data_IF_060885291353
#
_entry.id   IF_060885291353
#
_cell.length_a   1.000
_cell.length_b   1.000
_cell.length_c   1.000
_cell.angle_alpha   90.00
_cell.angle_beta   90.00
_cell.angle_gamma   90.00
#
_symmetry.space_group_name_H-M   'P 1'
#
loop_
_entity.id
_entity.type
_entity.pdbx_description
1 polymer ?
#
# COMPACT_ATOMS: atom_id res chain seq x y z
N UNK A 1 -6.96 -8.29 14.38
CA UNK A 1 -7.39 -7.95 12.77
C UNK A 1 -6.78 -6.24 13.19
N UNK A 2 -8.04 -5.84 13.60
CA UNK A 2 -8.45 -4.03 13.69
C UNK A 2 -6.75 -3.17 14.01
N UNK A 3 -6.34 -4.06 15.82
CA UNK A 3 -5.41 -3.11 16.13
C UNK A 3 -4.03 -2.99 14.87
N UNK A 4 -3.84 -4.62 14.48
CA UNK A 4 -2.55 -4.37 13.23
C UNK A 4 -2.77 -3.41 12.09
N UNK A 5 -4.05 -3.70 11.63
CA UNK A 5 -4.26 -2.58 10.37
C UNK A 5 -4.65 -1.45 11.08
N UNK A 6 -4.56 -0.98 11.79
CA UNK A 6 -5.22 0.56 12.22
C UNK A 6 -3.28 1.13 12.85
N UNK A 7 -2.74 0.19 13.41
CA UNK A 7 -1.44 0.10 13.51
C UNK A 7 -0.61 0.70 12.53
N UNK A 8 -0.83 0.32 11.10
CA UNK A 8 -0.61 0.43 9.95
C UNK A 8 -0.39 1.69 9.25
N UNK A 9 -2.12 2.12 9.18
CA UNK A 9 -2.87 2.88 8.33
C UNK A 9 -2.01 4.59 9.28
N UNK A 10 -2.00 4.48 10.78
CA UNK A 10 -1.37 4.91 11.35
C UNK A 10 -0.44 5.45 12.32
N UNK A 11 0.44 4.80 11.82
CA UNK A 11 1.70 4.70 12.03
C UNK A 11 2.08 4.41 13.80
N UNK A 12 1.03 4.10 13.99
CA UNK A 12 1.06 3.54 15.62
C UNK A 12 1.72 2.24 16.14
N UNK A 13 2.18 2.17 17.59
CA UNK A 13 2.48 1.51 18.15
C UNK A 13 1.56 0.11 18.17
N UNK A 14 1.69 -1.16 17.76
CA UNK A 14 0.88 -2.43 18.17
C UNK A 14 0.26 -2.48 19.32
N UNK A 15 -1.00 -2.39 19.94
CA UNK A 15 -1.01 -2.91 21.31
C UNK A 15 -1.40 -4.09 21.96
N UNK A 16 -1.76 -4.95 21.17
CA UNK A 16 -2.29 -6.51 21.35
C UNK A 16 -0.45 -7.03 21.38
N UNK A 17 0.21 -7.36 21.87
CA UNK A 17 1.03 -8.14 21.95
C UNK A 17 1.04 -9.94 21.65
N UNK A 18 1.88 -10.91 20.94
CA UNK A 18 1.02 -11.96 20.81
C UNK A 18 1.90 -12.64 22.07
N UNK A 19 2.44 -12.11 23.32
CA UNK A 19 2.58 -12.93 24.31
C UNK A 19 1.37 -12.91 25.29
N UNK A 20 0.85 -11.72 24.88
CA UNK A 20 -0.51 -11.82 25.86
C UNK A 20 -1.31 -12.41 25.01
N UNK A 21 -1.32 -12.89 24.19
CA UNK A 21 -2.71 -13.80 23.12
C UNK A 21 -3.11 -14.51 23.08
N UNK A 22 -4.04 -15.47 23.67
CA UNK A 22 -4.32 -16.70 24.10
C UNK A 22 -5.22 -17.02 23.02
N UNK A 23 -5.99 -16.75 22.41
CA UNK A 23 -6.85 -17.11 21.30
C UNK A 23 -6.30 -17.87 20.26
N UNK A 24 -7.57 -19.18 20.10
CA UNK A 24 -6.74 -20.10 18.95
C UNK A 24 -6.89 -19.60 17.40
N UNK A 25 -6.23 -20.24 16.83
CA UNK A 25 -6.97 -20.11 14.86
C UNK A 25 -8.27 -20.27 14.68
N UNK A 26 -8.69 -19.55 13.90
CA UNK A 26 -10.30 -19.76 13.68
C UNK A 26 -10.03 -20.87 12.80
N UNK A 27 -11.61 -21.42 12.90
CA UNK A 27 -11.69 -23.06 12.21
C UNK A 27 -13.21 -22.41 11.61
N UNK A 28 -13.52 -23.40 10.83
CA UNK A 28 -14.59 -23.30 10.25
C UNK A 28 -15.86 -23.45 11.29
N UNK A 29 -15.43 -24.55 12.16
CA UNK A 29 -16.85 -24.61 13.63
C UNK A 29 -16.82 -23.58 14.16
N UNK A 30 -16.01 -21.96 14.30
CA UNK A 30 -16.40 -20.82 14.72
C UNK A 30 -16.90 -19.93 14.18
N UNK A 31 -17.55 -20.64 13.12
CA UNK A 31 -18.72 -19.88 12.24
C UNK A 31 -20.22 -20.92 12.17
N UNK A 32 -20.23 -21.71 12.90
CA UNK A 32 -21.32 -22.59 13.10
C UNK A 32 -23.01 -21.81 12.89
N UNK A 33 -22.89 -21.03 13.85
CA UNK A 33 -23.98 -20.28 14.26
C UNK A 33 -24.08 -19.31 12.99
N UNK A 34 -23.08 -19.27 12.00
CA UNK A 34 -23.67 -18.24 10.75
C UNK A 34 -24.77 -18.84 9.78
N UNK A 35 -25.16 -20.06 9.91
CA UNK A 35 -25.59 -21.25 9.04
C UNK A 35 -26.97 -21.27 9.42
N UNK A 36 -27.01 -21.22 10.90
CA UNK A 36 -28.49 -21.11 11.49
C UNK A 36 -29.77 -20.29 11.41
N UNK A 37 -29.27 -18.99 10.74
CA UNK A 37 -30.33 -17.96 10.47
C UNK A 37 -30.57 -17.78 9.00
N UNK A 38 -30.55 -18.65 8.28
CA UNK A 38 -31.47 -19.19 7.42
C UNK A 38 -32.45 -20.24 7.53
N UNK A 39 -33.66 -19.45 8.52
CA UNK A 39 -34.52 -20.46 8.78
C UNK A 39 -35.31 -21.39 8.24
N UNK A 40 -35.40 -22.36 9.41
CA UNK A 40 -36.54 -23.81 8.66
C UNK A 40 -37.20 -23.33 7.60
N UNK A 41 -36.92 -23.58 6.21
CA UNK A 41 -37.95 -23.68 5.49
C UNK A 41 -37.54 -25.04 4.87
N UNK A 42 -38.58 -26.13 4.62
CA UNK A 42 -38.50 -27.45 4.17
C UNK A 42 -38.04 -27.43 3.41
N UNK A 43 -37.17 -28.43 2.87
CA UNK A 43 -36.50 -29.19 1.85
C UNK A 43 -37.70 -29.48 1.15
N UNK A 44 -38.22 -28.34 0.00
CA UNK A 44 -39.25 -28.34 -1.41
C UNK A 44 -38.46 -28.94 -2.00
N UNK A 45 -38.78 -29.82 -3.02
CA UNK A 45 -37.58 -30.38 -4.19
C UNK A 45 -38.33 -29.16 -5.68
N UNK A 46 -37.34 -28.01 -5.73
CA UNK A 46 -36.59 -26.98 -6.26
C UNK A 46 -36.01 -26.16 -6.15
N UNK A 47 -34.83 -25.67 -7.11
CA UNK A 47 -34.15 -24.64 -7.42
C UNK A 47 -34.72 -23.70 -6.84
N UNK A 48 -34.72 -23.20 -5.35
CA UNK A 48 -35.22 -21.83 -5.14
C UNK A 48 -34.13 -21.17 -4.83
N UNK A 49 -34.56 -19.09 -4.97
CA UNK A 49 -33.24 -18.35 -4.91
C UNK A 49 -32.69 -18.66 -3.54
N UNK A 50 -32.94 -19.10 -2.24
CA UNK A 50 -32.25 -19.59 -0.54
C UNK A 50 -31.21 -20.10 -0.79
N UNK A 51 -30.65 -21.00 -1.92
CA UNK A 51 -29.27 -21.90 -1.97
C UNK A 51 -27.93 -20.62 -2.20
N UNK A 52 -28.59 -19.60 -2.47
CA UNK A 52 -27.56 -18.45 -2.67
C UNK A 52 -27.32 -17.63 -1.46
N UNK A 53 -27.88 -17.47 -0.96
CA UNK A 53 -27.73 -16.85 0.94
C UNK A 53 -26.48 -17.49 1.59
N UNK A 54 -26.74 -19.22 1.44
CA UNK A 54 -26.24 -19.59 2.05
C UNK A 54 -24.70 -19.84 1.58
N UNK A 55 -24.55 -20.07 0.22
CA UNK A 55 -23.46 -19.57 -0.34
C UNK A 55 -22.57 -18.53 -0.18
N UNK A 56 -23.45 -16.94 0.47
CA UNK A 56 -22.67 -15.86 0.37
C UNK A 56 -21.68 -15.70 1.84
N UNK A 57 -22.86 -16.62 2.71
CA UNK A 57 -22.03 -16.37 4.01
C UNK A 57 -20.86 -17.43 4.22
N UNK A 58 -20.96 -18.34 4.01
CA UNK A 58 -19.83 -19.87 3.52
C UNK A 58 -18.44 -18.61 2.57
N UNK A 59 -19.01 -17.86 1.74
CA UNK A 59 -17.91 -17.19 1.50
C UNK A 59 -17.35 -16.28 1.83
N UNK A 60 -18.08 -15.27 2.58
CA UNK A 60 -17.80 -14.76 3.76
C UNK A 60 -17.09 -14.93 4.45
N UNK A 61 -17.32 -16.21 5.37
CA UNK A 61 -16.48 -16.70 6.16
C UNK A 61 -14.81 -17.26 5.70
N UNK A 62 -15.30 -18.17 4.57
CA UNK A 62 -13.83 -18.28 4.05
C UNK A 62 -12.87 -16.76 3.52
N UNK A 63 -13.58 -15.82 3.10
CA UNK A 63 -12.59 -14.47 2.79
C UNK A 63 -12.50 -14.11 4.77
N UNK A 64 -13.03 -14.01 5.28
CA UNK A 64 -12.74 -13.74 6.78
C UNK A 64 -11.31 -14.14 7.21
N UNK A 65 -11.51 -15.52 7.05
CA UNK A 65 -10.58 -16.78 7.73
C UNK A 65 -8.99 -16.08 6.85
N UNK A 66 -8.97 -16.68 5.68
CA UNK A 66 -8.10 -15.66 4.83
C UNK A 66 -7.42 -13.98 5.25
N UNK A 67 -8.24 -13.40 5.56
CA UNK A 67 -8.05 -12.19 5.93
C UNK A 67 -6.98 -12.28 7.62
N UNK A 68 -8.01 -12.83 8.36
CA UNK A 68 -6.84 -13.17 9.51
C UNK A 68 -5.95 -14.09 9.84
N UNK A 69 -5.94 -14.94 8.33
CA UNK A 69 -3.81 -15.44 8.26
C UNK A 69 -3.29 -13.99 7.49
N UNK A 70 -3.56 -13.18 6.94
CA UNK A 70 -3.26 -12.11 6.01
C UNK A 70 -2.45 -11.76 7.07
N UNK A 71 -3.36 -11.07 8.19
CA UNK A 71 -3.51 -10.13 9.60
C UNK A 71 -2.02 -10.24 10.39
N UNK A 72 -1.85 -11.72 10.34
CA UNK A 72 -0.95 -12.45 10.99
C UNK A 72 0.57 -12.16 9.95
N UNK A 73 0.30 -12.44 8.96
CA UNK A 73 1.89 -11.81 8.13
C UNK A 73 2.29 -9.90 8.27
N UNK A 74 0.81 -9.41 8.29
CA UNK A 74 1.59 -7.91 9.26
C UNK A 74 1.77 -8.19 9.94
N UNK A 75 1.14 -8.68 11.35
CA UNK A 75 1.73 -8.71 12.34
C UNK A 75 3.30 -8.78 12.72
N UNK A 76 3.82 -9.79 12.05
CA UNK A 76 5.40 -10.53 11.69
C UNK A 76 6.22 -9.44 11.07
N UNK A 77 5.60 -8.29 9.89
CA UNK A 77 6.32 -7.66 9.41
C UNK A 77 6.50 -6.44 10.55
N UNK A 78 5.38 -6.21 11.32
CA UNK A 78 5.22 -4.99 11.86
C UNK A 78 6.39 -5.08 12.80
N UNK A 79 6.44 -6.48 13.39
CA UNK A 79 7.55 -6.91 14.87
C UNK A 79 8.74 -7.12 14.47
N UNK A 80 9.05 -7.29 12.67
CA UNK A 80 10.56 -7.39 12.39
C UNK A 80 10.63 -5.67 11.60
N UNK A 81 10.08 -5.30 11.54
CA UNK A 81 10.34 -3.80 11.29
C UNK A 81 9.99 -2.59 11.38
N UNK A 82 8.81 -2.85 12.19
CA UNK A 82 8.21 -1.38 12.75
C UNK A 82 8.01 -1.17 13.97
N UNK A 83 8.79 -1.74 15.02
CA UNK A 83 8.91 -1.17 16.40
C UNK A 83 9.93 -0.33 16.06
N UNK A 84 10.08 0.37 17.65
CA UNK A 84 11.05 1.55 17.99
C UNK A 84 12.55 0.96 18.13
N UNK A 85 12.25 -0.57 18.31
CA UNK A 85 13.74 -1.08 18.23
C UNK A 85 14.23 -1.56 17.07
N UNK A 86 13.44 -2.28 16.29
CA UNK A 86 13.47 -2.73 15.01
C UNK A 86 13.96 -1.72 14.00
N UNK A 87 13.58 -0.05 14.11
CA UNK A 87 13.66 0.98 12.93
C UNK A 87 15.03 1.30 13.26
N UNK A 88 16.25 0.94 13.95
CA UNK A 88 17.55 1.01 13.92
C UNK A 88 18.53 0.52 13.48
N UNK A 89 18.01 -0.64 13.14
CA UNK A 89 18.78 -1.06 11.90
C UNK A 89 18.76 -0.50 10.52
N UNK A 90 19.14 -0.54 9.86
CA UNK A 90 19.32 0.51 8.81
C UNK A 90 19.92 -0.07 7.94
N UNK A 91 20.66 -1.17 7.84
CA UNK A 91 21.59 -2.22 6.85
C UNK A 91 20.64 -2.87 6.24
N UNK A 92 21.14 -2.27 4.83
CA UNK A 92 19.95 -3.01 3.92
C UNK A 92 19.73 -4.30 3.06
N UNK A 93 21.23 -5.08 3.49
CA UNK A 93 21.70 -6.82 3.33
C UNK A 93 20.93 -7.15 4.34
N UNK A 94 20.89 -6.61 5.60
CA UNK A 94 20.14 -7.58 6.58
C UNK A 94 19.01 -7.31 6.95
N UNK A 95 17.98 -6.42 6.71
CA UNK A 95 17.18 -5.93 6.30
C UNK A 95 16.20 -6.78 5.00
N UNK A 96 16.59 -7.05 3.91
CA UNK A 96 16.59 -7.82 2.74
C UNK A 96 16.22 -9.44 3.23
N UNK A 97 17.54 -9.80 3.90
CA UNK A 97 17.61 -11.25 4.32
C UNK A 97 16.26 -11.45 5.85
N UNK A 98 16.00 -10.49 6.59
CA UNK A 98 15.09 -10.84 7.27
C UNK A 98 13.57 -10.20 6.53
N UNK A 99 13.41 -9.60 5.26
CA UNK A 99 12.62 -9.87 4.54
C UNK A 99 11.68 -11.06 3.76
N UNK A 100 13.03 -11.26 3.05
CA UNK A 100 12.71 -12.50 2.59
C UNK A 100 11.58 -13.74 3.01
N UNK A 101 11.65 -13.96 3.99
CA UNK A 101 10.50 -15.30 4.34
C UNK A 101 9.53 -15.06 4.71
N UNK A 102 9.42 -13.05 4.53
CA UNK A 102 7.94 -12.41 4.90
C UNK A 102 7.65 -12.31 3.53
N UNK A 103 8.07 -11.91 2.83
CA UNK A 103 7.85 -12.26 0.65
C UNK A 103 7.51 -13.67 0.50
N UNK A 104 8.05 -14.30 1.01
CA UNK A 104 7.44 -15.95 0.47
C UNK A 104 6.36 -16.04 1.30
N UNK A 105 6.31 -16.17 2.45
CA UNK A 105 5.09 -15.99 3.23
C UNK A 105 3.64 -15.53 2.96
N UNK A 106 3.93 -14.27 1.96
CA UNK A 106 3.27 -13.50 1.68
C UNK A 106 2.41 -14.00 0.61
N UNK A 107 3.97 -14.26 -0.51
CA UNK A 107 3.50 -15.01 -2.11
C UNK A 107 2.65 -16.25 -1.84
N UNK A 108 3.00 -17.19 -0.69
CA UNK A 108 2.45 -18.21 -0.93
C UNK A 108 0.97 -17.98 0.15
N UNK A 109 0.52 -17.31 0.97
CA UNK A 109 -0.48 -16.91 0.97
C UNK A 109 -1.62 -16.71 0.14
N UNK A 110 -0.97 -15.64 -0.81
CA UNK A 110 -1.54 -14.86 -2.33
C UNK A 110 -2.36 -16.41 -3.23
N UNK A 111 -1.36 -17.28 -3.08
CA UNK A 111 -1.50 -18.56 -4.40
C UNK A 111 -2.54 -19.56 -3.38
N UNK A 112 -2.60 -19.39 -1.75
CA UNK A 112 -3.54 -20.13 -1.27
C UNK A 112 -5.54 -19.54 -1.18
N UNK A 113 -5.30 -18.35 -2.15
CA UNK A 113 -6.66 -17.72 -1.82
C UNK A 113 -7.78 -18.95 -2.55
N UNK A 114 -8.57 -19.29 -2.51
CA UNK A 114 -9.64 -20.23 -3.13
C UNK A 114 -10.06 -19.88 -4.31
N UNK A 115 -10.13 -20.80 -5.49
CA UNK A 115 -11.08 -20.15 -6.47
C UNK A 115 -12.59 -20.03 -6.08
N UNK A 116 -12.62 -19.46 -4.89
CA UNK A 116 -14.56 -19.23 -4.09
C UNK A 116 -13.92 -17.62 -4.23
N UNK A 117 -12.95 -17.24 -3.73
CA UNK A 117 -12.27 -15.84 -3.86
C UNK A 117 -11.84 -15.01 -4.90
N UNK A 118 -11.57 -15.38 -5.81
CA UNK A 118 -11.30 -14.83 -7.22
C UNK A 118 -11.92 -13.67 -7.72
N UNK A 119 -11.11 -12.53 -8.09
CA UNK A 119 -11.57 -11.15 -8.50
C UNK A 119 -12.43 -11.65 -10.27
N UNK A 120 -12.38 -12.50 -10.61
CA UNK A 120 -13.20 -12.90 -11.78
C UNK A 120 -14.25 -13.53 -11.66
N UNK A 121 -14.60 -13.71 -10.54
CA UNK A 121 -16.58 -14.50 -9.96
C UNK A 121 -17.36 -13.04 -10.83
N UNK A 122 -18.64 -13.20 -11.11
CA UNK A 122 -19.14 -12.16 -11.38
C UNK A 122 -20.56 -12.73 -10.52
N UNK A 123 -21.50 -12.25 -9.90
CA UNK A 123 -22.46 -12.99 -9.37
C UNK A 123 -23.51 -11.77 -9.78
N UNK A 124 -24.79 -12.44 -10.35
CA UNK A 124 -25.66 -12.25 -10.50
C UNK A 124 -26.24 -11.45 -10.28
N UNK A 125 -26.73 -9.60 -9.95
CA UNK A 125 -27.79 -8.72 -9.19
C UNK A 125 -27.25 -8.73 -8.11
N UNK A 126 -25.63 -9.07 -7.49
CA UNK A 126 -24.71 -8.98 -6.56
C UNK A 126 -23.58 -8.16 -6.66
N UNK A 127 -22.95 -7.90 -5.34
CA UNK A 127 -21.74 -7.04 -5.74
C UNK A 127 -20.78 -8.11 -5.37
N UNK A 128 -19.36 -7.86 -5.88
CA UNK A 128 -18.39 -9.16 -5.51
C UNK A 128 -17.33 -7.89 -4.67
N UNK A 129 -17.56 -8.55 -3.26
CA UNK A 129 -16.93 -8.64 -1.77
C UNK A 129 -15.31 -8.57 -2.32
N UNK A 130 -14.60 -9.19 -2.91
CA UNK A 130 -13.40 -9.91 -2.85
C UNK A 130 -11.97 -8.88 -3.08
N UNK A 131 -12.66 -7.75 -3.60
CA UNK A 131 -11.13 -6.26 -3.62
C UNK A 131 -10.53 -6.53 -2.91
N UNK A 132 -11.46 -6.14 -0.91
CA UNK A 132 -10.47 -5.75 -0.28
C UNK A 132 -9.41 -6.88 0.82
N UNK A 133 -9.67 -8.37 0.31
CA UNK A 133 -8.87 -9.16 0.47
C UNK A 133 -7.55 -9.57 -0.64
N UNK A 134 -7.68 -8.89 -1.54
CA UNK A 134 -6.44 -8.99 -2.90
C UNK A 134 -6.15 -8.00 -2.55
N UNK A 135 -6.87 -6.37 -2.34
CA UNK A 135 -6.10 -5.33 -2.26
C UNK A 135 -5.45 -5.12 -0.76
N UNK A 136 -5.56 -6.07 0.33
CA UNK A 136 -4.89 -5.81 1.46
C UNK A 136 -3.04 -6.73 1.21
N UNK A 137 -3.30 -7.42 0.00
CA UNK A 137 -2.35 -8.46 0.10
C UNK A 137 -1.13 -7.45 -0.41
N UNK A 138 -1.19 -6.31 -1.36
CA UNK A 138 -0.53 -5.66 -2.09
C UNK A 138 -0.22 -4.49 -0.76
N UNK A 139 -1.31 -4.28 0.26
CA UNK A 139 -0.88 -3.48 1.40
C UNK A 139 0.23 -3.61 2.06
N UNK A 140 0.55 -4.84 2.37
CA UNK A 140 1.62 -5.78 3.54
C UNK A 140 2.62 -5.61 2.76
N UNK A 141 2.48 -6.01 1.23
CA UNK A 141 3.76 -6.20 0.29
C UNK A 141 4.25 -4.52 0.23
N UNK A 142 3.86 -3.45 0.07
CA UNK A 142 3.77 -2.32 -0.46
C UNK A 142 4.30 -1.73 1.01
N UNK A 143 3.83 -1.91 2.64
CA UNK A 143 4.54 -2.09 3.69
C UNK A 143 5.82 -2.48 3.88
N UNK A 144 5.91 -3.94 3.33
CA UNK A 144 7.17 -4.46 3.67
C UNK A 144 8.47 -3.83 2.67
N UNK A 145 8.04 -3.57 1.29
CA UNK A 145 8.87 -2.56 0.29
C UNK A 145 9.52 -1.50 0.54
N UNK A 146 8.12 -0.72 1.28
CA UNK A 146 8.63 0.73 1.80
C UNK A 146 9.61 0.77 2.78
N UNK A 147 9.87 -0.58 3.64
CA UNK A 147 10.96 0.09 4.68
C UNK A 147 12.47 -0.74 3.74
N UNK A 148 12.52 -1.44 2.69
CA UNK A 148 13.57 -2.33 1.89
C UNK A 148 14.11 -0.72 1.19
N UNK A 149 13.16 -0.14 0.21
CA UNK A 149 13.22 0.70 -0.55
C UNK A 149 14.06 2.28 0.30
N UNK A 150 13.28 2.40 1.78
CA UNK A 150 13.96 3.72 2.55
C UNK A 150 15.71 3.09 2.96
N UNK A 151 15.69 1.64 2.98
CA UNK A 151 17.20 1.37 3.22
C UNK A 151 17.89 1.98 2.53
N UNK A 152 17.64 1.34 0.89
CA UNK A 152 18.59 1.82 0.23
C UNK A 152 19.01 3.62 -0.06
N UNK A 153 17.33 4.47 0.51
CA UNK A 153 17.60 5.62 0.56
C UNK A 153 18.13 5.98 1.88
N UNK A 154 19.02 5.81 2.74
CA UNK A 154 19.39 6.41 3.95
C UNK A 154 20.52 6.15 3.85
N UNK A 155 21.58 6.46 4.78
CA UNK A 155 22.45 6.40 5.46
C UNK A 155 22.54 5.29 6.89
N UNK A 156 23.44 4.05 6.72
CA UNK A 156 24.68 3.79 5.92
C UNK A 156 23.72 3.56 4.24
N UNK A 157 24.55 3.86 3.39
CA UNK A 157 24.08 3.66 1.91
C UNK A 157 25.19 2.16 1.66
N UNK A 158 23.90 1.18 0.93
CA UNK A 158 24.41 -0.23 0.30
C UNK A 158 25.23 0.18 -0.82
N UNK A 159 26.31 -0.77 -0.74
CA UNK A 159 27.27 -0.68 -1.53
C UNK A 159 27.10 -1.82 -2.77
N UNK A 160 26.09 -2.81 -2.45
CA UNK A 160 25.96 -4.29 -3.13
C UNK A 160 25.01 -3.82 -4.42
N UNK A 161 25.04 -3.73 -5.80
CA UNK A 161 24.34 -3.22 -7.11
C UNK A 161 23.44 -4.48 -6.53
N UNK A 162 23.88 -5.54 -6.46
CA UNK A 162 23.11 -6.91 -6.61
C UNK A 162 21.60 -6.45 -5.69
N UNK A 163 21.41 -6.76 -4.39
CA UNK A 163 20.92 -6.23 -3.12
C UNK A 163 19.86 -5.33 -3.63
N UNK A 164 20.55 -3.92 -4.02
CA UNK A 164 19.90 -2.68 -4.71
C UNK A 164 18.96 -3.02 -5.98
N UNK A 165 19.49 -3.61 -6.59
CA UNK A 165 18.64 -4.23 -8.03
C UNK A 165 17.54 -4.81 -7.90
N UNK A 166 17.75 -5.89 -6.70
CA UNK A 166 17.06 -6.71 -6.82
C UNK A 166 15.43 -5.88 -5.85
N UNK A 167 15.91 -5.38 -4.99
CA UNK A 167 15.13 -4.95 -4.16
C UNK A 167 13.91 -3.64 -4.58
N UNK A 168 14.91 -3.21 -6.12
CA UNK A 168 13.76 -2.08 -6.87
C UNK A 168 13.00 -3.03 -7.92
N UNK A 169 13.44 -4.17 -8.40
CA UNK A 169 12.53 -5.20 -9.36
C UNK A 169 11.48 -5.49 -8.38
N UNK A 170 11.59 -5.89 -7.38
CA UNK A 170 10.33 -6.19 -6.96
C UNK A 170 9.56 -5.33 -6.46
N UNK A 171 10.08 -3.92 -5.84
CA UNK A 171 8.95 -3.01 -6.04
C UNK A 171 8.54 -2.61 -7.11
N UNK A 172 9.30 -2.44 -8.29
CA UNK A 172 8.43 -2.14 -9.66
C UNK A 172 7.53 -3.08 -10.06
N UNK A 173 7.77 -3.87 -10.01
CA UNK A 173 6.93 -4.94 -9.94
C UNK A 173 5.18 -5.23 -9.00
N UNK A 174 5.62 -4.93 -8.03
CA UNK A 174 4.45 -4.94 -6.48
C UNK A 174 3.78 -3.69 -6.97
N UNK A 175 4.25 -2.35 -7.50
CA UNK A 175 3.68 -1.11 -7.52
C UNK A 175 2.63 -1.19 -8.79
N UNK A 176 3.39 -1.64 -9.57
CA UNK A 176 2.90 -2.10 -10.99
C UNK A 176 1.11 -2.50 -11.30
N UNK A 177 1.86 -3.50 -10.29
CA UNK A 177 0.89 -4.93 -10.15
C UNK A 177 -0.51 -3.95 -9.10
N UNK A 178 -0.15 -3.42 -8.57
CA UNK A 178 -1.02 -2.68 -7.07
C UNK A 178 -2.03 -2.20 -8.32
N UNK A 179 -1.29 -0.90 -8.64
CA UNK A 179 -1.59 0.03 -9.67
C UNK A 179 -2.87 -0.30 -10.72
N UNK A 180 -2.00 -1.57 -11.24
CA UNK A 180 -3.10 -2.24 -12.29
C UNK A 180 -4.74 -3.09 -11.58
N UNK A 181 -4.57 -3.54 -10.39
CA UNK A 181 -5.26 -4.06 -9.67
C UNK A 181 -6.45 -2.36 -9.26
N UNK A 182 -5.91 -1.60 -8.82
CA UNK A 182 -7.02 -0.69 -8.80
C UNK A 182 -7.07 0.10 -9.87
N UNK A 183 -6.52 0.30 -10.83
CA UNK A 183 -7.43 0.71 -12.82
C UNK A 183 -8.22 -0.55 -13.17
N UNK A 184 -8.69 -1.48 -12.80
CA UNK A 184 -9.12 -2.92 -12.97
C UNK A 184 -10.04 -3.12 -12.44
N UNK A 185 -10.33 -2.49 -11.04
CA UNK A 185 -11.68 -2.17 -10.24
C UNK A 185 -12.46 -2.41 -11.34
N UNK A 186 -13.64 -3.12 -11.79
CA UNK A 186 -15.03 -3.07 -11.91
C UNK A 186 -15.94 -2.40 -10.92
N UNK A 187 -17.36 -1.82 -11.84
CA UNK A 187 -18.29 -1.15 -10.79
C UNK A 187 -18.83 -1.73 -9.42
N UNK A 188 -18.80 -3.58 -10.02
CA UNK A 188 -19.70 -4.01 -8.80
C UNK A 188 -18.23 -4.34 -7.50
N UNK A 189 -16.61 -4.33 -8.01
CA UNK A 189 -16.44 -4.29 -7.35
C UNK A 189 -16.13 -2.99 -6.12
N UNK A 190 -16.15 -2.06 -6.64
CA UNK A 190 -16.12 -0.51 -5.79
C UNK A 190 -17.63 -0.29 -5.07
N UNK A 191 -18.76 -0.62 -5.60
CA UNK A 191 -19.69 -0.59 -4.75
C UNK A 191 -19.88 -1.85 -3.26
N UNK A 192 -19.33 -2.52 -3.31
CA UNK A 192 -18.57 -3.64 -2.57
C UNK A 192 -18.51 -3.38 -1.13
N UNK A 193 -18.02 -4.33 -0.52
CA UNK A 193 -17.72 -4.16 0.53
C UNK A 193 -16.48 -3.86 0.66
N UNK A 194 -15.56 -2.49 1.20
CA UNK A 194 -14.45 -2.02 1.50
C UNK A 194 -14.07 -2.29 3.01
N UNK A 195 -13.20 -2.94 3.60
CA UNK A 195 -12.48 -2.38 4.99
C UNK A 195 -12.30 -1.74 5.30
N UNK A 196 -11.93 -0.98 6.83
CA UNK A 196 -11.70 -0.19 7.18
C UNK A 196 -10.81 0.45 7.00
N UNK A 197 -9.46 -0.34 6.38
CA UNK A 197 -7.96 0.08 6.30
C UNK A 197 -7.87 0.93 4.48
N UNK A 198 -8.88 0.85 3.91
CA UNK A 198 -8.81 0.11 2.50
C UNK A 198 -8.73 1.36 1.97
N UNK A 199 -9.59 2.81 2.74
CA UNK A 199 -9.34 4.26 1.96
C UNK A 199 -7.53 4.47 2.06
N UNK A 200 -6.94 3.95 3.50
CA UNK A 200 -5.39 4.28 3.33
C UNK A 200 -4.52 3.28 2.49
N UNK A 201 -5.33 1.70 2.12
CA UNK A 201 -4.37 1.16 1.32
C UNK A 201 -4.40 1.95 -0.30
N UNK A 202 -5.58 2.79 -0.57
CA UNK A 202 -5.46 3.11 -1.67
C UNK A 202 -4.42 4.49 -1.87
N UNK A 203 -4.25 5.64 -0.67
CA UNK A 203 -3.21 6.31 -0.50
C UNK A 203 -2.30 5.95 -0.29
N UNK A 204 -1.71 4.26 -0.07
CA UNK A 204 -0.53 3.88 0.07
C UNK A 204 0.10 3.50 -1.10
N UNK A 205 -0.89 3.01 -2.07
CA UNK A 205 -0.12 2.92 -3.62
C UNK A 205 0.19 4.11 -4.24
N UNK A 206 -0.31 5.00 -3.83
CA UNK A 206 -0.05 6.27 -4.50
C UNK A 206 1.29 6.51 -3.54
N UNK A 207 1.16 6.49 -2.00
CA UNK A 207 2.63 7.45 -1.39
C UNK A 207 3.58 6.20 -1.71
N UNK A 208 3.80 4.73 -2.44
CA UNK A 208 4.71 4.10 -2.44
C UNK A 208 5.16 4.61 -3.87
N UNK A 209 4.20 4.79 -5.23
CA UNK A 209 4.96 5.31 -6.46
C UNK A 209 5.42 6.41 -5.98
N UNK A 210 5.36 7.92 -5.29
CA UNK A 210 6.09 8.37 -4.47
C UNK A 210 7.32 8.39 -3.67
N UNK A 211 7.31 7.17 -3.42
CA UNK A 211 8.67 7.25 -2.42
C UNK A 211 9.66 6.68 -3.60
N UNK A 212 9.01 5.63 -4.64
CA UNK A 212 9.84 5.34 -5.86
C UNK A 212 10.48 6.40 -6.83
N UNK A 213 9.50 7.34 -7.05
CA UNK A 213 9.81 8.53 -7.50
C UNK A 213 10.86 9.69 -6.63
N UNK A 214 10.73 10.02 -5.98
CA UNK A 214 11.77 10.30 -5.00
C UNK A 214 13.21 9.77 -4.88
N UNK A 215 12.80 8.71 -4.72
CA UNK A 215 14.41 7.66 -4.66
C UNK A 215 15.02 6.82 -6.17
N UNK A 216 14.35 7.65 -7.33
CA UNK A 216 14.54 7.36 -8.50
C UNK A 216 16.20 7.00 -8.47
N UNK A 217 17.01 6.95 -8.85
CA UNK A 217 18.31 6.50 -9.90
C UNK A 217 19.02 6.99 -10.88
N UNK A 218 17.94 6.93 -11.83
CA UNK A 218 17.98 7.61 -13.04
C UNK A 218 16.85 8.58 -13.85
N UNK A 219 17.24 9.40 -14.87
CA UNK A 219 16.33 10.03 -15.30
C UNK A 219 14.84 9.12 -16.04
N UNK A 220 15.23 8.30 -16.64
CA UNK A 220 14.17 7.23 -17.15
C UNK A 220 13.19 7.14 -15.89
N UNK A 221 14.07 5.88 -15.04
CA UNK A 221 13.23 5.70 -13.79
C UNK A 221 12.35 7.04 -13.14
N UNK A 222 12.97 7.96 -13.11
CA UNK A 222 12.02 9.24 -12.29
C UNK A 222 10.79 9.85 -13.91
N UNK A 223 11.22 9.80 -14.83
CA UNK A 223 9.99 10.18 -15.83
C UNK A 223 9.11 8.62 -15.63
N UNK A 224 9.18 7.58 -15.93
CA UNK A 224 8.50 6.48 -15.55
C UNK A 224 7.41 6.35 -14.23
N UNK A 225 8.21 7.09 -13.17
CA UNK A 225 7.07 7.41 -11.72
C UNK A 225 6.20 8.03 -12.08
N UNK A 226 7.01 9.16 -12.84
CA UNK A 226 6.39 10.88 -12.64
C UNK A 226 4.79 10.46 -13.49
N UNK A 227 5.28 9.83 -14.55
CA UNK A 227 3.83 9.58 -15.87
C UNK A 227 3.15 8.57 -14.43
N UNK A 228 3.41 7.41 -14.02
CA UNK A 228 3.25 6.35 -13.41
C UNK A 228 2.08 7.10 -12.46
N UNK A 229 2.43 8.08 -11.37
CA UNK A 229 2.24 8.71 -10.63
C UNK A 229 0.78 9.91 -10.99
N UNK A 230 0.76 10.44 -12.14
CA UNK A 230 0.08 10.86 -12.91
C UNK A 230 -0.95 10.34 -13.18
N UNK A 231 -0.92 8.76 -13.88
CA UNK A 231 -1.83 8.24 -14.49
C UNK A 231 -2.88 8.09 -12.89
N UNK A 232 -2.34 7.09 -11.77
CA UNK A 232 -2.79 6.79 -10.93
C UNK A 232 -3.71 7.91 -10.19
N UNK A 233 -3.26 9.05 -10.41
CA UNK A 233 -4.08 10.10 -9.78
C UNK A 233 -5.23 10.39 -10.67
N UNK A 234 -4.95 10.32 -11.39
CA UNK A 234 -6.11 10.78 -12.73
C UNK A 234 -7.00 9.27 -12.20
N UNK A 235 -7.15 8.24 -12.31
CA UNK A 235 -7.90 7.45 -12.36
C UNK A 235 -8.43 7.66 -10.76
N UNK A 236 -8.07 7.78 -9.55
CA UNK A 236 -8.43 7.86 -8.38
C UNK A 236 -9.19 8.90 -8.51
N UNK A 237 -9.31 10.35 -9.15
CA UNK A 237 -10.16 11.28 -9.34
C UNK A 237 -11.15 10.97 -10.12
N UNK A 238 -11.09 10.18 -11.17
CA UNK A 238 -12.40 9.44 -11.94
C UNK A 238 -13.03 8.75 -11.08
N UNK A 239 -12.37 8.30 -10.28
CA UNK A 239 -13.15 7.18 -9.48
C UNK A 239 -13.78 7.28 -8.23
N UNK A 240 -13.08 8.52 -7.89
CA UNK A 240 -13.45 8.92 -6.49
C UNK A 240 -15.17 9.78 -6.16
N UNK A 241 -15.82 10.03 -7.14
CA UNK A 241 -16.92 10.63 -7.18
C UNK A 241 -17.83 9.48 -6.92
N UNK A 242 -17.27 8.28 -7.06
CA UNK A 242 -18.67 6.86 -6.29
C UNK A 242 -18.25 6.52 -5.51
N UNK A 243 -16.56 6.52 -5.10
CA UNK A 243 -16.62 5.40 -4.65
C UNK A 243 -15.51 6.45 -2.99
N UNK A 244 -15.85 6.22 -2.19
CA UNK A 244 -15.83 7.02 -0.89
C UNK A 244 -14.07 6.92 -0.06
N UNK A 245 -13.91 5.55 -0.28
CA UNK A 245 -12.14 5.22 0.20
C UNK A 245 -11.26 5.64 -0.92
N UNK A 246 -11.75 5.98 -2.47
CA UNK A 246 -10.22 6.36 -3.04
C UNK A 246 -10.78 8.26 -3.07
N UNK A 247 -11.97 8.51 -2.61
CA UNK A 247 -12.08 10.11 -2.42
C UNK A 247 -11.31 10.25 -1.07
N UNK A 248 -11.11 9.40 -0.03
CA UNK A 248 -10.10 9.68 0.94
C UNK A 248 -8.86 9.72 -0.03
N UNK A 249 -8.60 8.80 -0.44
CA UNK A 249 -6.85 8.64 -0.92
C UNK A 249 -6.61 9.89 -1.84
N UNK A 250 -7.15 10.56 -2.55
CA UNK A 250 -7.03 11.21 -3.60
C UNK A 250 -7.46 12.83 -2.31
N UNK A 251 -7.71 13.09 -1.53
CA UNK A 251 -7.76 14.08 -0.37
C UNK A 251 -6.02 14.09 0.13
N UNK A 252 -6.44 12.74 0.94
CA UNK A 252 -4.71 12.34 0.93
C UNK A 252 -3.42 12.65 0.64
N UNK A 253 -3.51 12.53 -0.69
CA UNK A 253 -2.41 12.07 -1.60
C UNK A 253 -1.81 13.99 -1.98
N UNK A 254 -3.24 14.74 -2.35
CA UNK A 254 -2.73 16.05 -2.75
C UNK A 254 -2.40 16.67 -1.54
N UNK A 255 -3.21 16.77 -0.66
CA UNK A 255 -3.38 17.76 0.63
C UNK A 255 -1.92 16.68 1.44
N UNK A 256 -1.55 15.99 1.50
CA UNK A 256 -0.35 16.05 2.31
C UNK A 256 1.05 15.89 2.06
N UNK A 257 0.74 14.54 0.86
CA UNK A 257 2.14 13.59 0.21
C UNK A 257 2.25 14.00 -1.05
N UNK A 258 1.80 14.98 -1.67
CA UNK A 258 2.56 16.06 -3.00
C UNK A 258 3.35 16.77 -2.56
N UNK A 259 2.76 18.07 -1.87
CA UNK A 259 3.54 19.01 -1.45
C UNK A 259 4.86 18.71 -0.67
N UNK A 260 4.85 17.95 0.14
CA UNK A 260 6.86 17.17 0.56
C UNK A 260 7.24 16.81 -0.69
N UNK A 261 6.63 16.05 -1.76
CA UNK A 261 7.63 15.98 -2.66
C UNK A 261 8.71 17.11 -3.65
N UNK A 262 7.58 18.25 -3.85
CA UNK A 262 8.05 19.45 -4.54
C UNK A 262 9.44 20.41 -3.54
N UNK A 263 9.65 20.16 -2.11
CA UNK A 263 10.73 20.22 -1.46
C UNK A 263 11.96 18.85 -1.67
N UNK A 264 11.48 18.00 -1.58
CA UNK A 264 12.57 16.88 -1.91
C UNK A 264 13.35 17.09 -3.19
N UNK A 265 12.36 16.69 -4.07
CA UNK A 265 12.85 16.77 -5.50
C UNK A 265 13.64 18.21 -6.20
N UNK A 266 13.66 19.00 -5.05
CA UNK A 266 14.27 20.24 -5.46
C UNK A 266 15.59 19.69 -4.84
N UNK A 267 15.64 19.15 -3.94
CA UNK A 267 17.36 18.79 -2.84
C UNK A 267 17.82 17.47 -3.76
N UNK A 268 17.24 16.92 -4.04
CA UNK A 268 17.77 15.28 -5.35
C UNK A 268 18.36 15.65 -6.72
N UNK A 269 18.64 17.04 -7.26
CA UNK A 269 18.76 17.45 -8.01
C UNK A 269 20.55 17.37 -7.83
N UNK A 270 21.51 16.64 -6.93
CA UNK A 270 22.70 16.92 -6.40
C UNK A 270 23.37 15.18 -6.38
N UNK A 271 22.50 13.81 -6.92
CA UNK A 271 23.02 12.82 -6.55
C UNK A 271 23.65 11.97 -7.36
N UNK A 272 24.24 11.94 -7.69
CA UNK A 272 25.01 11.02 -9.08
C UNK A 272 24.05 9.57 -9.63
N UNK A 273 23.32 9.98 -10.40
CA UNK A 273 22.77 8.79 -11.20
C UNK A 273 23.72 7.48 -11.20
N UNK A 274 22.99 6.62 -10.98
CA UNK A 274 23.67 4.68 -11.47
C UNK A 274 22.49 4.12 -12.12
N UNK A 275 23.18 3.88 -13.37
CA UNK A 275 21.61 3.37 -14.26
C UNK A 275 22.06 1.69 -14.20
N UNK A 276 23.20 1.10 -13.42
CA UNK A 276 23.27 -0.12 -13.24
C UNK A 276 21.96 -0.72 -11.90
N UNK A 277 21.68 0.15 -11.20
CA UNK A 277 20.93 -0.45 -9.99
C UNK A 277 19.20 -0.16 -10.80
N UNK A 278 18.98 0.77 -12.05
CA UNK A 278 17.21 1.06 -12.03
C UNK A 278 17.34 -0.53 -12.37
N UNK A 279 15.48 -0.19 -11.95
CA UNK A 279 15.07 -1.62 -12.63
C UNK A 279 14.54 -1.59 -14.22
N UNK A 280 14.68 -2.70 -14.54
CA UNK A 280 14.25 -3.18 -16.00
C UNK A 280 12.74 -2.54 -15.67
N UNK A 281 12.39 -1.79 -16.62
CA UNK A 281 11.06 -0.90 -17.02
C UNK A 281 11.34 -1.72 -18.63
N UNK A 282 9.97 -2.94 -18.39
CA UNK A 282 10.09 -3.59 -19.81
C UNK A 282 9.03 -2.71 -20.42
N UNK A 283 8.71 -3.46 -21.90
CA UNK A 283 7.55 -2.96 -22.48
C UNK A 283 6.36 -3.01 -21.51
N UNK A 284 6.07 -2.54 -20.79
CA UNK A 284 4.43 -2.47 -20.03
C UNK A 284 3.47 -1.14 -20.83
N UNK A 285 2.79 -1.44 -21.70
CA UNK A 285 2.16 -1.09 -22.63
C UNK A 285 1.83 0.03 -21.46
N UNK A 286 2.00 1.21 -21.57
CA UNK A 286 1.12 2.51 -20.78
C UNK A 286 0.47 2.16 -22.51
N UNK A 287 -1.02 2.16 -22.23
CA UNK A 287 -1.91 2.65 -23.20
C UNK A 287 -1.17 4.63 -22.87
N UNK A 288 -0.05 4.90 -23.65
CA UNK A 288 0.07 6.43 -24.05
C UNK A 288 -0.89 7.30 -23.64
N UNK A 289 -1.37 7.44 -22.53
CA UNK A 289 -2.07 8.98 -22.50
C UNK A 289 -1.33 9.94 -22.15
N UNK A 290 -1.29 10.78 -23.48
CA UNK A 290 -0.09 12.01 -23.72
C UNK A 290 -0.93 12.93 -22.75
N UNK A 291 -0.45 13.27 -21.41
CA UNK A 291 -0.84 14.12 -20.41
C UNK A 291 -0.52 15.23 -20.87
N UNK A 292 -1.02 16.22 -21.59
CA UNK A 292 -0.33 17.82 -22.28
C UNK A 292 -0.58 18.73 -20.95
N UNK A 293 -0.84 18.60 -20.14
CA UNK A 293 -1.04 19.90 -19.07
C UNK A 293 -1.46 19.27 -18.21
N UNK A 294 -0.71 19.29 -16.70
CA UNK A 294 -1.50 19.19 -15.73
C UNK A 294 -0.54 19.75 -14.68
N UNK A 295 -1.14 21.22 -14.07
CA UNK A 295 -0.52 22.23 -13.76
C UNK A 295 0.25 22.18 -12.76
N UNK A 296 1.50 22.82 -13.68
CA UNK A 296 2.71 23.74 -13.86
C UNK A 296 3.46 23.15 -12.39
N UNK A 297 3.41 22.05 -12.15
CA UNK A 297 4.23 21.19 -11.17
C UNK A 297 5.54 22.23 -11.36
N UNK A 298 6.00 23.01 -10.91
CA UNK A 298 7.80 23.86 -11.14
C UNK A 298 9.36 23.08 -10.98
N UNK A 299 8.77 22.12 -11.90
CA UNK A 299 10.26 21.29 -11.83
C UNK A 299 11.53 21.98 -13.09
N UNK A 300 11.08 22.91 -13.59
CA UNK A 300 11.86 23.86 -14.39
C UNK A 300 11.82 25.33 -14.93
N UNK A 301 11.75 26.08 -13.75
CA UNK A 301 12.34 27.40 -14.07
C UNK A 301 12.97 27.82 -12.37
N UNK A 302 14.52 27.75 -12.19
CA UNK A 302 14.41 28.12 -11.20
C UNK A 302 14.74 30.00 -11.60
N UNK A 303 13.60 30.33 -10.32
CA UNK A 303 13.60 31.96 -9.59
C UNK A 303 14.29 31.05 -8.03
N UNK A 304 15.52 32.23 -8.06
CA UNK A 304 16.16 32.20 -6.99
C UNK A 304 15.87 33.15 -6.14
N UNK A 305 14.69 32.68 -5.46
CA UNK A 305 14.97 32.76 -3.83
C UNK A 305 14.71 31.83 -2.97
N UNK A 306 15.45 31.49 -2.73
CA UNK A 306 15.80 30.64 -1.24
C UNK A 306 14.89 31.38 -0.63
N UNK A 307 14.20 30.82 0.25
CA UNK A 307 13.31 31.58 1.74
C UNK A 307 13.70 30.89 2.36
N UNK A 308 14.68 31.59 3.22
CA UNK A 308 15.31 31.70 4.08
C UNK A 308 14.46 31.96 5.23
N UNK A 309 14.29 30.28 5.89
CA UNK A 309 12.93 30.50 7.22
C UNK A 309 13.88 30.97 8.78
N UNK A 310 14.92 31.43 8.30
CA UNK A 310 15.70 32.35 9.81
C UNK A 310 16.08 33.54 9.20
N UNK A 311 15.80 34.41 8.29
CA UNK A 311 15.49 35.82 8.17
C UNK A 311 14.30 36.64 8.70
N UNK A 312 14.14 36.94 10.16
CA UNK A 312 13.00 37.57 10.49
C UNK A 312 12.90 37.33 11.61
N UNK A 313 13.73 36.12 12.27
CA UNK A 313 13.87 36.08 13.85
C UNK A 313 14.52 37.09 14.76
N UNK A 314 14.58 38.10 15.19
CA UNK A 314 14.83 39.01 16.14
C UNK A 314 14.93 38.21 16.86
N UNK A 315 15.67 37.69 17.93
CA UNK A 315 15.99 37.50 19.01
C UNK A 315 16.46 38.12 20.26
N UNK A 316 14.91 38.99 20.90
CA UNK A 316 15.74 39.92 21.83
C UNK A 316 16.51 39.51 22.93
N UNK A 317 17.58 40.35 22.65
CA UNK A 317 18.85 40.64 23.77
C UNK A 317 17.93 40.69 25.49
N UNK A 318 17.65 40.12 25.79
CA UNK A 318 17.32 40.26 27.48
C UNK A 318 18.15 40.97 28.58
N UNK A 319 18.17 42.20 28.87
CA UNK A 319 19.60 43.18 29.04
C UNK A 319 19.80 42.69 30.90
N UNK A 320 19.08 41.41 31.31
CA UNK A 320 19.47 41.66 32.60
C UNK A 320 19.76 40.11 33.14
N UNK A 321 21.32 39.86 32.81
CA UNK A 321 22.06 38.86 33.53
C UNK A 321 23.54 39.67 34.02
N UNK A 322 24.45 39.61 34.45
CA UNK A 322 25.98 39.73 34.98
C UNK A 322 26.99 39.20 34.15
N UNK A 323 27.88 39.81 34.38
CA UNK A 323 29.09 39.16 33.28
C UNK A 323 29.91 38.00 34.52
#
# INVERSE_FOLDING_TARGET
MQDRWTALAYGRPVHIHDDDWTVKDLTPADFSDCECDGSAVTPGPGPGPDNHGRSIASTGMEQYMQMVQLTKILSAVCSNFYTARTCREQDTVTLLAKARPLIDMLTNWYHSIPPTLQMNIIYQRKLCFHGYLHFSYYGVAMTLLRRLVRSTALPPRCTDDRVLSDIRQIALQTAQSAIGFVTNLRPDHLEAFWYFTSPYLFSLVGSFTTLLLVTSLSYQERHFWQETLNSYLWNLRMMSKSHKPMQYAVNRLEGAILPGIEQKLAVNLIEPLNGKVSPMVGDYAFNVYEYTDFGNWGLAVGDKEAYDLLNGVAVPLDPMMPR
#
